data_IF_501646175522
#
_entry.id   IF_501646175522
#
_cell.length_a   1.000
_cell.length_b   1.000
_cell.length_c   1.000
_cell.angle_alpha   90.00
_cell.angle_beta   90.00
_cell.angle_gamma   90.00
#
_symmetry.space_group_name_H-M   'P 1'
#
loop_
_entity.id
_entity.type
_entity.pdbx_description
1 polymer ?
#
# COMPACT_ATOMS: atom_id res chain seq x y z
N UNK A 1 -17.82 -9.40 -11.97
CA UNK A 1 -15.98 -8.83 -11.03
C UNK A 1 -16.79 -7.98 -9.94
N UNK A 2 -16.51 -8.26 -9.13
CA UNK A 2 -17.02 -7.62 -7.74
C UNK A 2 -16.38 -6.45 -7.66
N UNK A 3 -16.64 -5.28 -7.63
CA UNK A 3 -16.07 -3.82 -7.46
C UNK A 3 -15.40 -3.70 -5.90
N UNK A 4 -14.48 -4.52 -5.66
CA UNK A 4 -13.43 -4.21 -4.50
C UNK A 4 -13.64 -2.56 -3.88
N UNK A 5 -14.36 -2.64 -3.05
CA UNK A 5 -14.73 -1.27 -2.18
C UNK A 5 -13.44 0.05 -2.30
N UNK A 6 -12.73 -0.65 -2.04
CA UNK A 6 -11.10 0.00 -2.02
C UNK A 6 -11.07 0.75 -3.43
N UNK A 7 -11.26 0.39 -4.69
CA UNK A 7 -11.14 0.79 -5.84
C UNK A 7 -12.43 1.80 -6.49
N UNK A 8 -13.57 1.25 -6.41
CA UNK A 8 -14.64 2.48 -6.50
C UNK A 8 -14.49 3.61 -6.20
N UNK A 9 -14.54 4.83 -7.24
CA UNK A 9 -14.49 6.17 -6.63
C UNK A 9 -15.38 6.65 -5.91
N UNK A 10 -16.65 5.78 -5.97
CA UNK A 10 -17.64 6.83 -5.33
C UNK A 10 -17.32 6.47 -3.90
N UNK A 11 -16.22 6.00 -3.03
CA UNK A 11 -16.09 5.91 -2.02
C UNK A 11 -15.16 6.98 -1.74
N UNK A 12 -14.62 7.99 -2.66
CA UNK A 12 -13.96 9.48 -2.59
C UNK A 12 -15.03 10.39 -2.90
N UNK A 13 -16.05 10.48 -2.91
CA UNK A 13 -17.12 11.56 -3.23
C UNK A 13 -17.53 11.38 -4.98
N UNK A 14 -16.88 10.72 -5.78
CA UNK A 14 -16.86 10.74 -6.67
C UNK A 14 -17.96 9.36 -7.71
N UNK A 15 -18.28 10.20 -8.93
CA UNK A 15 -19.34 9.12 -9.35
C UNK A 15 -18.80 8.92 -10.72
N UNK A 16 -18.46 7.82 -11.80
CA UNK A 16 -18.48 7.60 -12.73
C UNK A 16 -19.84 7.14 -13.19
N UNK A 17 -20.28 7.50 -14.17
CA UNK A 17 -21.54 7.76 -14.97
C UNK A 17 -21.80 6.96 -16.00
N UNK A 18 -23.00 5.91 -16.19
CA UNK A 18 -22.57 4.85 -17.47
C UNK A 18 -21.89 4.02 -17.52
N UNK A 19 -20.96 3.81 -16.39
CA UNK A 19 -20.10 2.12 -16.82
C UNK A 19 -20.57 0.91 -17.24
N UNK A 20 -21.58 0.88 -17.33
CA UNK A 20 -22.63 0.04 -18.18
C UNK A 20 -23.51 0.60 -18.53
N UNK A 21 -24.49 -0.32 -19.92
CA UNK A 21 -24.89 0.32 -20.83
C UNK A 21 -25.89 -1.22 -21.51
N UNK A 22 -27.25 -0.55 -21.59
CA UNK A 22 -28.12 -1.90 -21.95
C UNK A 22 -27.96 -1.59 -23.61
N UNK A 23 -27.46 -3.25 -24.37
CA UNK A 23 -27.02 -3.43 -25.20
C UNK A 23 -28.64 -3.41 -26.45
N UNK A 24 -29.23 -4.20 -25.60
CA UNK A 24 -30.36 -5.15 -26.00
C UNK A 24 -31.64 -4.83 -25.85
N UNK A 25 -32.18 -3.71 -26.35
CA UNK A 25 -33.41 -3.30 -25.36
C UNK A 25 -34.46 -4.47 -25.49
N UNK A 26 -34.58 -5.55 -25.98
CA UNK A 26 -35.80 -6.84 -26.12
C UNK A 26 -34.94 -7.93 -24.88
N UNK A 27 -33.56 -8.33 -25.16
CA UNK A 27 -32.95 -9.23 -24.23
C UNK A 27 -32.59 -8.28 -22.83
N UNK A 28 -32.37 -6.69 -22.77
CA UNK A 28 -32.10 -6.87 -21.51
C UNK A 28 -30.68 -6.78 -20.79
N UNK A 29 -30.04 -6.92 -21.92
CA UNK A 29 -28.34 -7.73 -21.68
C UNK A 29 -27.48 -6.20 -21.02
N UNK A 30 -27.00 -6.32 -20.40
CA UNK A 30 -25.91 -5.08 -19.79
C UNK A 30 -24.80 -5.65 -20.30
N UNK A 31 -24.32 -4.40 -21.01
CA UNK A 31 -22.77 -4.71 -21.36
C UNK A 31 -22.06 -3.43 -20.52
N UNK A 32 -20.76 -3.98 -20.29
CA UNK A 32 -19.91 -2.56 -19.95
C UNK A 32 -19.28 -1.84 -21.17
N UNK A 33 -19.41 -0.63 -20.79
CA UNK A 33 -19.21 0.58 -21.76
C UNK A 33 -17.94 0.39 -21.98
N UNK A 34 -17.04 0.32 -23.69
CA UNK A 34 -15.87 0.74 -23.60
C UNK A 34 -15.74 1.89 -24.30
N UNK A 35 -16.80 2.77 -24.56
CA UNK A 35 -16.54 3.57 -25.50
C UNK A 35 -17.37 3.63 -26.98
N UNK A 36 -18.62 3.07 -26.20
CA UNK A 36 -20.03 2.89 -27.20
C UNK A 36 -20.88 3.42 -26.51
N UNK A 37 -20.92 4.33 -25.45
CA UNK A 37 -22.04 5.50 -25.01
C UNK A 37 -20.73 6.48 -24.35
N UNK A 38 -21.06 8.09 -24.49
CA UNK A 38 -20.46 8.52 -23.69
C UNK A 38 -20.16 8.48 -22.14
N UNK A 39 -18.95 9.05 -21.40
CA UNK A 39 -18.92 8.39 -20.68
C UNK A 39 -18.55 9.67 -19.40
N UNK A 40 -19.31 9.83 -18.28
CA UNK A 40 -19.40 11.04 -17.57
C UNK A 40 -18.68 10.77 -16.23
N UNK A 41 -17.09 11.74 -16.05
CA UNK A 41 -16.63 11.71 -14.75
C UNK A 41 -17.29 12.85 -13.54
N UNK A 42 -17.70 12.91 -12.62
CA UNK A 42 -18.39 13.83 -11.43
C UNK A 42 -17.74 13.63 -10.72
N UNK A 43 -16.99 14.68 -10.51
CA UNK A 43 -16.13 14.78 -8.84
C UNK A 43 -17.02 15.60 -7.90
N UNK A 44 -17.35 15.50 -6.76
CA UNK A 44 -17.55 15.79 -5.28
C UNK A 44 -19.11 15.57 -5.84
N UNK A 45 -19.80 14.16 -6.00
CA UNK A 45 -21.36 13.93 -6.75
C UNK A 45 -21.76 13.87 -4.83
N UNK A 46 -21.08 13.57 -4.16
CA UNK A 46 -21.91 13.72 -2.70
C UNK A 46 -20.66 13.22 -1.64
N UNK A 47 -20.89 13.54 -0.36
CA UNK A 47 -19.79 12.88 0.67
C UNK A 47 -18.68 12.11 0.55
N UNK A 48 -17.87 12.48 0.67
CA UNK A 48 -16.63 11.04 0.61
C UNK A 48 -16.79 10.58 1.71
N UNK A 49 -16.39 8.95 1.99
CA UNK A 49 -16.82 8.44 3.06
C UNK A 49 -14.95 8.07 3.58
N UNK A 50 -14.18 8.00 2.56
CA UNK A 50 -12.39 8.16 2.97
C UNK A 50 -12.25 9.55 2.39
N UNK A 51 -11.49 10.24 3.05
CA UNK A 51 -10.77 11.32 2.21
C UNK A 51 -10.41 10.80 0.89
N UNK A 52 -10.22 12.24 0.18
CA UNK A 52 -9.14 11.74 -1.22
C UNK A 52 -7.91 11.68 -1.15
N UNK A 53 -7.47 12.00 -0.45
CA UNK A 53 -5.91 11.81 0.44
C UNK A 53 -5.62 10.30 0.29
N UNK A 54 -6.27 10.41 1.49
CA UNK A 54 -5.99 8.62 1.91
C UNK A 54 -6.74 7.48 0.32
N UNK A 55 -7.80 8.04 0.04
CA UNK A 55 -7.96 6.96 -1.31
C UNK A 55 -6.53 6.74 -2.23
N UNK A 56 -6.18 7.84 -2.58
CA UNK A 56 -5.12 8.02 -3.68
C UNK A 56 -3.62 7.24 -3.33
N UNK A 57 -3.28 7.72 -1.79
CA UNK A 57 -2.37 6.72 -0.91
C UNK A 57 -3.07 5.14 -1.40
N UNK A 58 -4.20 4.44 -1.03
CA UNK A 58 -4.37 3.53 -1.12
C UNK A 58 -3.87 2.88 -2.73
N UNK A 59 -4.60 4.08 -3.28
CA UNK A 59 -4.40 3.46 -4.93
C UNK A 59 -2.71 3.00 -5.17
N UNK A 60 -1.65 3.98 -4.94
CA UNK A 60 -0.33 3.96 -5.24
C UNK A 60 0.22 2.99 -4.53
N UNK A 61 -0.35 2.42 -3.12
CA UNK A 61 -0.21 0.75 -3.01
C UNK A 61 -0.17 0.01 -3.36
N UNK A 62 -1.68 -0.05 -3.94
CA UNK A 62 -2.19 -1.35 -4.98
C UNK A 62 -1.48 -1.52 -6.02
N UNK A 63 -1.04 -0.43 -6.69
CA UNK A 63 -0.27 -0.28 -7.73
C UNK A 63 0.93 -0.79 -7.38
N UNK A 64 2.05 -0.05 -6.36
CA UNK A 64 3.31 -0.85 -6.14
C UNK A 64 2.79 -2.20 -5.67
N UNK A 65 1.89 -2.74 -5.08
CA UNK A 65 1.73 -4.37 -4.77
C UNK A 65 1.27 -5.20 -6.30
N UNK A 66 1.16 -4.37 -6.95
CA UNK A 66 0.79 -5.07 -8.16
C UNK A 66 1.86 -4.86 -9.36
N UNK A 67 3.02 -4.34 -9.31
CA UNK A 67 3.98 -3.92 -10.14
C UNK A 67 5.27 -4.62 -9.04
N UNK A 68 5.12 -4.84 -8.06
CA UNK A 68 6.09 -6.29 -7.07
C UNK A 68 6.04 -7.55 -7.55
N UNK A 69 7.26 -7.90 -8.66
CA UNK A 69 7.14 -9.65 -8.97
C UNK A 69 7.21 -10.68 -7.85
N UNK A 70 7.31 -9.93 -6.79
CA UNK A 70 6.92 -10.80 -5.52
C UNK A 70 5.81 -10.64 -4.67
N UNK A 71 5.50 -11.90 -4.64
CA UNK A 71 3.99 -11.87 -3.56
C UNK A 71 4.21 -11.23 -2.11
N UNK A 72 3.15 -10.18 -2.00
CA UNK A 72 3.45 -9.29 -1.12
C UNK A 72 2.33 -10.37 0.21
N UNK A 73 3.05 -10.42 1.32
CA UNK A 73 2.32 -11.54 2.31
C UNK A 73 2.91 -10.62 3.36
N UNK A 74 2.24 -10.57 4.47
CA UNK A 74 2.13 -10.17 5.62
C UNK A 74 1.86 -11.38 6.54
N UNK A 75 1.88 -12.64 6.06
CA UNK A 75 1.66 -13.13 6.91
C UNK A 75 2.43 -13.70 8.52
N UNK A 76 3.78 -13.62 8.10
CA UNK A 76 4.83 -14.30 8.73
C UNK A 76 5.90 -12.48 8.38
N UNK A 77 6.75 -12.59 9.21
CA UNK A 77 8.24 -11.48 9.15
C UNK A 77 9.07 -12.00 7.85
N UNK A 78 9.13 -13.39 7.93
CA UNK A 78 9.82 -13.83 6.35
C UNK A 78 8.73 -14.31 5.24
N UNK A 79 7.59 -14.18 5.46
CA UNK A 79 6.56 -14.40 4.14
C UNK A 79 7.78 -13.86 3.26
N UNK A 80 7.61 -14.32 1.80
CA UNK A 80 8.34 -13.61 0.56
C UNK A 80 9.56 -13.50 1.13
N UNK A 81 10.80 -13.48 1.80
CA UNK A 81 11.84 -13.17 2.03
C UNK A 81 12.73 -13.80 1.72
N UNK A 82 12.69 -15.06 1.34
CA UNK A 82 13.83 -16.09 1.94
C UNK A 82 13.27 -17.10 0.51
N UNK A 83 14.73 -17.21 -0.43
CA UNK A 83 14.59 -17.51 -2.12
C UNK A 83 15.43 -18.63 -2.15
N UNK A 84 14.52 -20.03 -2.11
CA UNK A 84 15.24 -21.16 -2.42
C UNK A 84 16.69 -20.95 -3.34
N UNK A 85 17.73 -22.00 -3.49
CA UNK A 85 19.08 -21.64 -4.48
C UNK A 85 18.41 -22.68 -5.40
N UNK A 86 18.26 -23.40 -4.85
CA UNK A 86 18.30 -24.76 -6.23
C UNK A 86 16.98 -24.80 -6.78
N UNK A 87 15.84 -23.91 -6.95
CA UNK A 87 14.68 -23.88 -7.69
C UNK A 87 14.86 -22.09 -7.91
N UNK A 88 15.27 -21.27 -7.50
CA UNK A 88 14.68 -19.67 -7.54
C UNK A 88 13.39 -19.29 -6.99
N UNK A 89 12.96 -20.44 -6.24
CA UNK A 89 11.17 -19.98 -5.85
C UNK A 89 10.89 -19.72 -4.55
N UNK A 90 10.41 -19.22 -4.14
CA UNK A 90 9.87 -18.63 -2.06
C UNK A 90 10.04 -19.74 -1.00
N UNK A 91 10.48 -19.30 -0.25
CA UNK A 91 9.84 -20.43 0.54
C UNK A 91 8.57 -20.34 1.39
N UNK A 92 8.02 -20.81 1.89
CA UNK A 92 6.18 -20.67 2.54
C UNK A 92 6.47 -21.26 4.19
N UNK A 93 5.92 -20.69 4.77
CA UNK A 93 5.52 -21.65 5.80
C UNK A 93 4.14 -22.24 5.71
N UNK A 94 4.72 -23.79 6.50
CA UNK A 94 3.86 -25.04 6.49
C UNK A 94 3.65 -25.15 8.20
N UNK A 95 2.17 -25.65 8.92
CA UNK A 95 1.97 -25.91 10.06
C UNK A 95 2.47 -27.56 10.12
N UNK A 96 2.74 -28.06 10.53
CA UNK A 96 3.27 -29.65 11.01
C UNK A 96 2.57 -29.64 12.36
N UNK A 97 2.15 -30.67 12.44
CA UNK A 97 1.56 -31.04 13.72
C UNK A 97 0.23 -30.33 14.16
N UNK A 98 -0.59 -29.79 12.83
CA UNK A 98 -1.78 -28.63 13.57
C UNK A 98 -3.01 -29.12 14.29
N UNK A 99 -2.89 -30.67 15.08
CA UNK A 99 -3.51 -31.13 15.67
C UNK A 99 -3.23 -31.27 17.50
N UNK A 100 -2.08 -31.03 17.46
CA UNK A 100 -1.42 -31.37 18.58
C UNK A 100 -0.25 -30.94 19.66
N UNK A 101 -0.31 -31.07 20.59
CA UNK A 101 0.55 -30.29 20.98
C UNK A 101 1.71 -29.90 20.45
N UNK A 102 2.56 -30.36 20.35
CA UNK A 102 3.90 -30.74 19.23
C UNK A 102 3.79 -29.30 17.48
N UNK A 103 2.01 -29.34 17.89
CA UNK A 103 2.20 -27.75 16.55
C UNK A 103 3.87 -26.32 16.63
N UNK A 104 4.02 -27.42 15.04
CA UNK A 104 5.26 -26.13 15.00
C UNK A 104 4.83 -25.66 13.26
N UNK A 105 5.49 -24.08 13.08
CA UNK A 105 5.47 -23.65 12.21
C UNK A 105 6.94 -23.46 11.64
N UNK A 106 7.32 -24.31 10.14
CA UNK A 106 8.58 -24.93 9.03
C UNK A 106 8.50 -23.76 7.89
N UNK A 107 9.24 -23.26 7.52
CA UNK A 107 9.78 -22.95 6.23
C UNK A 107 9.94 -23.82 5.50
N UNK A 108 9.48 -24.09 4.24
CA UNK A 108 10.14 -25.43 3.08
C UNK A 108 9.82 -24.29 1.90
N UNK A 109 10.53 -24.59 1.06
CA UNK A 109 10.85 -24.03 -0.55
C UNK A 109 9.28 -24.89 -1.34
N UNK A 110 8.26 -23.47 -1.16
CA UNK A 110 7.01 -23.96 -2.22
C UNK A 110 6.97 -25.14 -2.96
N UNK A 111 7.95 -25.35 -3.85
CA UNK A 111 8.12 -25.99 -5.30
C UNK A 111 8.96 -27.41 -5.35
N UNK A 112 9.07 -27.51 -3.76
CA UNK A 112 10.07 -28.71 -3.33
C UNK A 112 9.71 -30.17 -3.97
N UNK A 113 8.33 -30.39 -3.89
CA UNK A 113 7.80 -31.39 -4.49
C UNK A 113 6.89 -31.04 -5.99
N UNK A 114 7.09 -30.22 -6.27
CA UNK A 114 6.34 -29.84 -7.66
C UNK A 114 6.73 -29.83 -8.96
N UNK A 115 8.36 -30.03 -8.88
CA UNK A 115 9.19 -30.35 -10.31
C UNK A 115 9.70 -31.67 -10.22
N UNK A 116 9.53 -31.67 -11.25
CA UNK A 116 10.34 -33.52 -11.24
C UNK A 116 11.62 -33.40 -11.00
N UNK A 117 12.87 -32.63 -10.71
CA UNK A 117 13.31 -32.46 -9.65
C UNK A 117 13.04 -31.81 -8.88
N UNK A 118 13.33 -33.04 -7.38
CA UNK A 118 12.88 -32.14 -5.81
C UNK A 118 13.99 -31.53 -5.36
N UNK A 119 13.76 -30.32 -4.77
CA UNK A 119 14.46 -29.53 -4.11
C UNK A 119 15.52 -30.35 -3.02
N UNK A 120 16.60 -30.38 -2.76
CA UNK A 120 17.68 -31.17 -1.59
C UNK A 120 17.34 -29.94 -0.64
N UNK A 121 16.97 -28.66 -0.97
CA UNK A 121 17.24 -28.10 0.68
C UNK A 121 16.42 -28.19 1.76
N UNK A 122 17.21 -28.03 3.02
CA UNK A 122 16.36 -28.55 4.18
C UNK A 122 15.07 -27.98 4.92
N UNK A 123 14.47 -27.72 5.67
CA UNK A 123 13.51 -27.38 6.22
C UNK A 123 14.03 -26.21 7.21
N UNK A 124 13.67 -25.04 7.60
CA UNK A 124 13.56 -24.24 8.49
C UNK A 124 12.96 -23.93 9.54
N UNK A 125 13.06 -23.64 10.66
CA UNK A 125 12.73 -23.17 11.70
C UNK A 125 12.24 -21.91 12.05
N UNK A 126 11.15 -21.00 12.40
CA UNK A 126 11.25 -19.90 13.31
C UNK A 126 12.73 -18.87 13.32
N UNK A 127 13.00 -20.11 14.71
CA UNK A 127 14.03 -19.96 15.48
C UNK A 127 15.74 -19.90 14.55
N UNK A 128 15.64 -20.92 13.69
CA UNK A 128 16.74 -20.88 13.11
C UNK A 128 17.19 -19.67 11.95
N UNK A 129 15.72 -18.96 11.28
CA UNK A 129 15.84 -18.29 10.72
C UNK A 129 16.43 -17.04 11.26
N UNK A 130 15.64 -16.71 12.38
CA UNK A 130 16.11 -15.73 13.34
C UNK A 130 17.66 -15.97 13.62
N UNK A 131 18.02 -16.55 14.66
CA UNK A 131 19.23 -16.80 14.52
C UNK A 131 20.32 -16.61 13.47
N UNK A 132 19.96 -17.14 12.46
CA UNK A 132 20.57 -17.01 11.03
C UNK A 132 20.62 -15.52 10.69
N UNK A 133 19.23 -14.80 10.83
CA UNK A 133 19.64 -13.37 10.84
C UNK A 133 20.10 -12.94 11.64
N UNK A 134 19.77 -12.43 12.93
CA UNK A 134 20.84 -11.89 13.88
C UNK A 134 21.87 -11.97 13.67
N UNK A 135 22.99 -13.20 13.67
CA UNK A 135 24.54 -13.71 13.11
C UNK A 135 24.83 -13.00 11.89
N UNK A 136 23.98 -12.80 11.22
CA UNK A 136 24.59 -12.25 9.92
C UNK A 136 24.43 -10.39 9.51
N UNK A 137 23.69 -10.17 10.20
CA UNK A 137 22.73 -8.75 10.51
C UNK A 137 23.69 -8.15 11.90
N UNK A 138 24.27 -8.44 12.81
CA UNK A 138 24.57 -8.18 13.70
C UNK A 138 26.57 -7.46 13.60
N UNK A 139 26.97 -8.24 12.15
CA UNK A 139 28.65 -7.78 11.95
C UNK A 139 28.09 -6.42 10.51
N UNK A 140 26.75 -6.27 10.84
CA UNK A 140 26.78 -5.00 10.06
C UNK A 140 27.11 -4.27 11.25
N UNK A 141 28.10 -3.26 11.51
CA UNK A 141 28.67 -2.36 12.42
C UNK A 141 27.56 -1.90 13.11
N UNK A 142 27.23 -2.05 14.53
CA UNK A 142 26.30 -0.95 15.29
C UNK A 142 26.72 0.50 14.62
N UNK A 143 27.86 0.50 14.41
CA UNK A 143 28.43 1.44 14.41
C UNK A 143 27.01 2.42 13.06
N UNK A 144 27.66 1.16 11.57
CA UNK A 144 26.66 1.88 10.60
C UNK A 144 25.18 1.45 10.72
N UNK A 145 24.36 0.56 11.34
CA UNK A 145 23.65 0.55 11.52
C UNK A 145 22.67 2.04 12.27
N UNK A 146 23.16 3.00 13.63
CA UNK A 146 22.97 3.21 13.90
C UNK A 146 23.44 4.86 13.31
N UNK A 147 24.47 4.97 12.43
CA UNK A 147 24.60 5.95 11.75
C UNK A 147 23.56 5.99 10.50
N UNK A 148 22.92 5.14 9.73
CA UNK A 148 21.71 5.03 8.89
C UNK A 148 21.01 5.49 9.46
N UNK A 149 20.45 4.82 10.65
CA UNK A 149 19.16 5.36 11.57
C UNK A 149 19.07 6.90 11.88
N UNK A 150 20.59 7.65 12.23
CA UNK A 150 20.74 8.88 12.56
C UNK A 150 20.28 9.63 11.19
N UNK A 151 20.98 9.41 10.29
CA UNK A 151 20.93 9.99 8.88
C UNK A 151 19.21 10.10 8.50
N UNK A 152 18.59 8.82 8.76
CA UNK A 152 17.02 9.05 8.18
C UNK A 152 16.22 9.25 9.16
N UNK A 153 16.26 9.67 10.41
CA UNK A 153 15.76 10.68 11.67
C UNK A 153 15.71 11.85 11.04
N UNK A 154 17.19 12.36 11.01
CA UNK A 154 17.53 13.88 10.78
C UNK A 154 17.15 14.16 9.59
N UNK A 155 16.97 13.16 8.55
CA UNK A 155 15.98 13.98 7.19
C UNK A 155 14.16 13.72 7.54
N UNK A 156 13.95 12.92 8.78
CA UNK A 156 12.11 13.15 8.89
C UNK A 156 11.93 14.34 9.65
N UNK A 157 12.71 14.71 10.24
CA UNK A 157 13.05 16.03 11.23
C UNK A 157 13.27 17.37 10.60
N UNK A 158 14.26 17.15 9.80
CA UNK A 158 14.10 18.06 8.23
C UNK A 158 12.76 18.38 7.61
N UNK A 159 12.54 17.65 7.40
CA UNK A 159 10.53 17.29 6.86
C UNK A 159 9.76 17.68 7.05
N UNK A 160 9.26 17.14 8.77
CA UNK A 160 8.43 17.88 9.50
C UNK A 160 8.74 19.20 10.14
N UNK A 161 10.46 20.14 10.70
CA UNK A 161 10.25 21.25 10.67
C UNK A 161 9.64 21.99 9.40
N UNK A 162 10.52 21.79 8.19
CA UNK A 162 9.86 22.26 6.89
C UNK A 162 8.52 22.72 6.50
N UNK A 163 7.83 20.98 7.30
CA UNK A 163 5.94 21.33 6.67
C UNK A 163 5.82 22.42 8.36
N UNK A 164 6.01 22.24 9.13
CA UNK A 164 5.97 23.12 10.48
C UNK A 164 5.94 24.76 9.50
N UNK A 165 6.73 25.10 9.24
CA UNK A 165 7.29 26.48 8.86
C UNK A 165 6.41 26.68 7.83
N UNK A 166 6.38 26.01 6.76
CA UNK A 166 5.31 26.42 5.74
C UNK A 166 3.66 25.97 5.88
N UNK A 167 3.23 25.77 7.09
CA UNK A 167 2.15 25.71 7.75
C UNK A 167 1.65 26.96 8.19
N UNK A 168 3.01 27.39 9.25
CA UNK A 168 2.99 28.76 9.65
C UNK A 168 3.18 29.71 8.88
N UNK A 169 3.63 29.90 7.74
CA UNK A 169 4.10 30.69 6.04
C UNK A 169 2.36 31.16 5.66
N UNK A 170 1.20 29.93 5.49
CA UNK A 170 -0.01 29.68 4.92
C UNK A 170 -0.62 30.29 6.12
N UNK A 171 -0.52 30.11 7.48
CA UNK A 171 -1.25 30.86 8.45
C UNK A 171 -1.48 32.22 8.51
N UNK A 172 -0.02 32.55 8.29
CA UNK A 172 0.33 34.51 8.25
C UNK A 172 -0.10 34.64 6.80
N UNK A 173 0.06 34.50 5.87
CA UNK A 173 -0.77 34.74 4.42
C UNK A 173 -1.96 34.57 4.48
N UNK A 174 -2.49 34.02 5.60
CA UNK A 174 -4.60 33.86 5.34
C UNK A 174 -4.78 35.15 5.96
N UNK A 175 -3.96 35.15 7.63
CA UNK A 175 -4.09 36.22 8.10
C UNK A 175 -4.12 37.80 7.89
N UNK A 176 -3.33 37.78 6.99
CA UNK A 176 -2.38 38.99 5.88
C UNK A 176 -4.22 39.21 4.99
N UNK A 177 -4.45 38.42 4.66
CA UNK A 177 -5.75 38.45 3.65
C UNK A 177 -6.92 38.93 4.24
N UNK A 178 -7.18 38.11 5.15
CA UNK A 178 -8.38 38.59 6.08
C UNK A 178 -8.27 40.32 6.18
N UNK A 179 -6.93 40.36 6.75
CA UNK A 179 -6.95 41.85 7.51
C UNK A 179 -7.18 43.01 6.24
N UNK A 180 -6.44 42.49 5.29
CA UNK A 180 -6.30 43.30 4.20
C UNK A 180 -7.59 43.51 3.23
N UNK A 181 -8.99 42.73 3.56
CA UNK A 181 -10.06 42.00 3.16
C UNK A 181 -10.81 43.23 4.60
N UNK A 182 -10.90 43.16 5.55
CA UNK A 182 -11.44 43.66 6.21
C UNK A 182 -11.42 45.61 6.39
N UNK A 183 -9.98 45.94 5.47
CA UNK A 183 -9.67 47.14 5.71
C UNK A 183 -10.15 47.72 3.92
N UNK A 184 -10.49 47.06 3.74
CA UNK A 184 -11.20 47.64 2.00
C UNK A 184 -12.59 47.36 2.50
N UNK A 185 -13.37 46.69 3.47
CA UNK A 185 -15.06 47.16 3.26
C UNK A 185 -14.79 48.28 4.12
N UNK A 186 -14.13 48.70 5.15
CA UNK A 186 -14.35 49.77 5.54
C UNK A 186 -13.95 51.46 4.71
N UNK A 187 -13.50 51.35 3.60
CA UNK A 187 -12.89 51.98 2.81
C UNK A 187 -14.14 52.17 1.57
N UNK A 188 -15.03 51.50 1.35
CA UNK A 188 -16.15 51.65 0.71
C UNK A 188 -17.70 52.23 1.26
N UNK A 189 -17.70 52.87 2.47
CA UNK A 189 -18.33 53.06 3.44
C UNK A 189 -18.36 54.57 2.88
N UNK A 190 -17.78 55.45 2.55
CA UNK A 190 -17.73 56.59 2.67
C UNK A 190 -17.99 56.98 1.68
#
# INVERSE_FOLDING_TARGET
MQDLTQANEKYKGDALLQKQYTADFLTKKRKKNQGEIPQYYVEGSHEAIIPPETWELVQEEMERRKNMDSRYSSASIFSSKIKCSECGNWYGSKVWHSQDKYRRVVFQCNRKFKNSQKCRTPHLTEDEIKDAFVKEAAPMDQEEYQRCRNELVARYEAARDGYEKASREISDRQGKQKTSAEGRMCKSAI
#
